data_IF_264567998414
#
_entry.id   IF_264567998414
#
_cell.length_a   1.000
_cell.length_b   1.000
_cell.length_c   1.000
_cell.angle_alpha   90.00
_cell.angle_beta   90.00
_cell.angle_gamma   90.00
#
_symmetry.space_group_name_H-M   'P 1'
#
loop_
_entity.id
_entity.type
_entity.pdbx_description
1 polymer ?
#
# COMPACT_ATOMS: atom_id res chain seq x y z
N UNK A 1 -17.96 -31.72 -56.35
CA UNK A 1 -18.26 -30.26 -55.83
C UNK A 1 -19.21 -30.16 -54.48
N UNK A 2 -18.34 -30.22 -53.43
CA UNK A 2 -18.85 -30.03 -52.27
C UNK A 2 -17.88 -29.02 -51.22
N UNK A 3 -17.63 -27.49 -51.58
CA UNK A 3 -16.69 -26.79 -50.42
C UNK A 3 -18.00 -26.53 -49.18
N UNK A 4 -17.30 -27.10 -48.48
CA UNK A 4 -17.56 -27.04 -46.74
C UNK A 4 -17.24 -25.59 -45.93
N UNK A 5 -17.70 -24.70 -46.06
CA UNK A 5 -17.88 -24.42 -44.86
C UNK A 5 -16.79 -23.42 -44.16
N UNK A 6 -16.80 -22.05 -44.55
CA UNK A 6 -15.80 -21.72 -43.48
C UNK A 6 -16.46 -21.15 -41.94
N UNK A 7 -15.99 -21.53 -41.20
CA UNK A 7 -16.35 -21.11 -40.07
C UNK A 7 -15.56 -19.74 -39.65
N UNK A 8 -16.48 -19.12 -39.53
CA UNK A 8 -16.44 -17.69 -39.39
C UNK A 8 -16.45 -17.47 -37.63
N UNK A 9 -15.03 -17.46 -36.94
CA UNK A 9 -14.71 -17.18 -35.74
C UNK A 9 -14.73 -15.68 -35.28
N UNK A 10 -16.01 -16.15 -34.30
CA UNK A 10 -16.44 -14.48 -34.18
C UNK A 10 -15.87 -14.15 -32.74
N UNK A 11 -14.37 -13.40 -32.81
CA UNK A 11 -13.75 -12.79 -32.14
C UNK A 11 -14.43 -12.04 -30.98
N UNK A 12 -14.63 -12.11 -29.73
CA UNK A 12 -15.24 -11.27 -29.29
C UNK A 12 -14.20 -10.14 -28.58
N UNK A 13 -14.80 -8.87 -29.06
CA UNK A 13 -13.59 -7.75 -28.20
C UNK A 13 -13.06 -7.71 -27.06
N UNK A 14 -11.63 -8.54 -26.81
CA UNK A 14 -11.08 -9.05 -25.67
C UNK A 14 -10.55 -7.37 -25.15
N UNK A 15 -11.36 -6.88 -24.50
CA UNK A 15 -11.50 -5.93 -23.54
C UNK A 15 -9.94 -5.55 -22.89
N UNK A 16 -9.15 -5.08 -23.64
CA UNK A 16 -7.48 -5.12 -22.50
C UNK A 16 -7.41 -4.73 -21.23
N UNK A 17 -7.50 -5.77 -20.62
CA UNK A 17 -7.22 -5.61 -19.07
C UNK A 17 -5.87 -4.95 -18.88
N UNK A 18 -6.28 -3.81 -18.07
CA UNK A 18 -5.10 -3.25 -17.96
C UNK A 18 -4.26 -3.83 -16.50
N UNK A 19 -3.09 -4.09 -16.83
CA UNK A 19 -1.78 -4.48 -15.89
C UNK A 19 -2.34 -4.29 -14.48
N UNK A 20 -1.93 -5.02 -13.38
CA UNK A 20 -2.01 -4.91 -12.10
C UNK A 20 -0.48 -4.82 -11.41
N UNK A 21 0.13 -3.68 -10.62
CA UNK A 21 1.48 -3.45 -9.85
C UNK A 21 1.32 -3.13 -9.11
N UNK A 22 2.10 -3.87 -8.07
CA UNK A 22 2.17 -3.90 -6.53
C UNK A 22 3.57 -3.46 -5.92
N UNK A 23 3.65 -2.34 -5.86
CA UNK A 23 5.32 -1.76 -5.00
C UNK A 23 5.26 -1.64 -3.71
N UNK A 24 5.83 -2.78 -3.10
CA UNK A 24 5.92 -2.86 -1.90
C UNK A 24 7.56 -1.93 -1.44
N UNK A 25 7.52 -1.88 0.11
CA UNK A 25 8.24 -0.30 0.02
C UNK A 25 9.10 -0.87 1.72
N UNK A 26 9.56 -1.71 2.10
CA UNK A 26 9.84 -1.74 3.28
C UNK A 26 10.23 -0.78 4.26
N UNK A 27 10.08 -0.42 5.55
CA UNK A 27 10.45 1.25 6.08
C UNK A 27 10.65 0.43 7.63
N UNK A 28 12.19 1.00 7.88
CA UNK A 28 12.75 0.48 9.16
C UNK A 28 13.38 1.88 9.57
N UNK A 29 13.34 2.25 10.47
CA UNK A 29 14.19 3.30 11.28
C UNK A 29 14.55 4.39 10.00
N UNK A 30 13.59 4.70 9.22
CA UNK A 30 13.75 5.85 8.09
C UNK A 30 13.09 6.98 8.66
N UNK A 31 12.36 7.58 9.56
CA UNK A 31 11.10 8.58 9.88
C UNK A 31 11.98 9.28 8.97
N UNK A 32 13.44 10.24 8.91
CA UNK A 32 13.66 11.50 7.88
C UNK A 32 13.23 11.26 6.53
N UNK A 33 13.56 9.81 6.17
CA UNK A 33 12.96 9.66 4.57
C UNK A 33 11.52 8.94 4.48
N UNK A 34 10.61 8.07 5.07
CA UNK A 34 10.03 7.99 4.65
C UNK A 34 8.86 8.59 4.61
N UNK A 35 8.74 9.86 4.96
CA UNK A 35 7.80 11.01 4.79
C UNK A 35 7.65 11.27 2.97
N UNK A 36 9.28 11.58 2.65
CA UNK A 36 9.26 12.28 1.30
C UNK A 36 9.08 10.78 0.63
N UNK A 37 9.36 10.21 0.80
CA UNK A 37 9.60 8.71 -0.22
C UNK A 37 7.76 8.60 -0.23
N UNK A 38 7.21 8.15 0.34
CA UNK A 38 6.19 8.01 0.44
C UNK A 38 5.07 8.87 -0.12
N UNK A 39 5.50 10.02 0.24
CA UNK A 39 4.17 11.34 -0.26
C UNK A 39 4.64 11.10 -1.60
N UNK A 40 5.90 11.10 -2.51
CA UNK A 40 6.56 11.34 -3.40
C UNK A 40 5.34 9.46 -4.21
N UNK A 41 5.37 8.72 -3.82
CA UNK A 41 5.00 7.16 -4.35
C UNK A 41 3.63 7.25 -4.12
N UNK A 42 3.17 8.03 -3.36
CA UNK A 42 1.31 8.32 -3.49
C UNK A 42 0.84 8.94 -4.55
N UNK A 43 1.45 10.46 -5.15
CA UNK A 43 1.49 10.71 -6.25
C UNK A 43 1.89 10.30 -7.59
N UNK A 44 2.89 9.46 -7.50
CA UNK A 44 2.98 8.73 -8.54
C UNK A 44 1.81 7.64 -9.24
N UNK A 45 1.67 8.30 -10.30
CA UNK A 45 0.16 7.05 -10.84
C UNK A 45 0.98 6.46 -12.39
N UNK A 46 0.48 5.68 -12.10
CA UNK A 46 0.78 5.05 -14.02
C UNK A 46 -0.35 4.80 -15.23
N UNK A 47 0.31 5.32 -16.41
CA UNK A 47 -0.80 5.40 -17.00
C UNK A 47 -1.05 3.99 -18.24
N UNK A 48 -2.12 3.20 -18.51
CA UNK A 48 -2.43 2.13 -18.71
C UNK A 48 -1.98 1.09 -17.55
N UNK A 49 -2.16 0.93 -16.40
CA UNK A 49 -1.89 0.25 -14.81
C UNK A 49 -2.70 0.40 -14.17
N UNK A 50 -3.10 -0.71 -13.19
CA UNK A 50 -3.19 -0.28 -11.67
C UNK A 50 -1.82 -0.33 -10.56
N UNK A 51 -1.41 0.62 -10.42
CA UNK A 51 -0.38 1.16 -8.87
C UNK A 51 -1.02 0.79 -8.35
N UNK A 52 -0.61 -0.05 -6.92
CA UNK A 52 -0.90 -0.20 -5.47
C UNK A 52 0.32 -0.04 -4.70
N UNK A 53 0.28 0.48 -3.70
CA UNK A 53 1.12 0.92 -2.52
C UNK A 53 1.20 -0.01 -1.47
N UNK A 54 1.97 -0.92 -1.41
CA UNK A 54 2.54 -1.75 0.23
C UNK A 54 2.93 -1.53 0.91
N UNK A 55 3.41 -1.03 2.02
CA UNK A 55 4.28 0.00 3.13
C UNK A 55 4.03 -1.15 4.26
N UNK A 56 5.82 -1.80 4.17
CA UNK A 56 5.95 -2.69 5.34
C UNK A 56 6.84 -2.14 6.74
N UNK A 57 6.18 -2.17 7.65
CA UNK A 57 6.76 -1.49 8.78
C UNK A 57 7.14 -2.39 9.64
N UNK A 58 8.76 -2.13 10.12
CA UNK A 58 9.15 -3.74 10.65
C UNK A 58 9.90 -3.24 12.14
N UNK A 59 8.42 -2.57 13.23
CA UNK A 59 8.50 -2.42 14.46
C UNK A 59 9.70 -1.47 14.86
N UNK A 60 9.76 -0.33 14.47
CA UNK A 60 10.50 0.70 14.09
C UNK A 60 10.33 1.71 15.33
N UNK A 61 11.71 2.21 16.05
CA UNK A 61 11.35 3.26 17.34
C UNK A 61 11.77 4.87 17.30
N UNK A 62 12.25 4.67 15.41
CA UNK A 62 12.70 6.75 15.43
C UNK A 62 11.48 7.55 14.91
N UNK A 63 9.94 7.11 15.23
CA UNK A 63 8.65 7.51 14.44
C UNK A 63 8.25 7.26 13.03
N UNK A 64 9.48 6.32 12.40
CA UNK A 64 8.73 5.49 11.36
C UNK A 64 7.07 5.14 11.39
N UNK A 65 7.13 4.77 12.27
CA UNK A 65 5.72 4.08 12.60
C UNK A 65 4.49 5.14 12.63
N UNK A 66 4.31 6.24 13.01
CA UNK A 66 3.71 7.34 13.14
C UNK A 66 3.67 8.18 11.99
N UNK A 67 4.61 7.92 10.94
CA UNK A 67 4.40 8.80 9.44
C UNK A 67 3.69 7.71 8.73
N UNK A 68 3.83 6.05 8.63
CA UNK A 68 3.20 5.04 8.09
C UNK A 68 1.70 5.00 8.49
N UNK A 69 1.63 5.34 9.80
CA UNK A 69 0.35 5.59 10.21
C UNK A 69 -0.76 6.30 9.71
N UNK A 70 -0.25 7.37 9.41
CA UNK A 70 -0.35 8.74 8.60
C UNK A 70 -1.31 8.66 7.24
N UNK A 71 -0.78 7.11 6.70
CA UNK A 71 -0.99 6.58 4.76
C UNK A 71 -1.99 5.53 5.13
N UNK A 72 -1.86 5.15 6.05
CA UNK A 72 -3.64 4.08 6.67
C UNK A 72 -4.93 4.32 6.22
N UNK A 73 -5.02 3.97 5.42
CA UNK A 73 -6.64 3.88 4.99
C UNK A 73 -6.67 4.83 3.60
N UNK A 74 -5.52 5.26 3.43
CA UNK A 74 -5.55 6.27 1.56
C UNK A 74 -5.87 5.14 0.39
N UNK A 75 -6.49 5.53 -0.45
CA UNK A 75 -7.06 4.36 -1.31
C UNK A 75 -5.72 3.79 -2.51
N UNK A 76 -6.00 2.55 -2.75
CA UNK A 76 -4.77 2.19 -3.34
C UNK A 76 -3.50 2.09 -2.04
N UNK A 77 -3.39 2.01 -0.70
CA UNK A 77 -2.58 2.06 0.02
C UNK A 77 -2.75 0.55 0.96
N UNK A 78 -1.98 0.07 1.32
CA UNK A 78 -1.65 -1.01 2.09
C UNK A 78 -1.22 -1.37 3.15
N UNK A 79 -0.95 -0.65 4.65
CA UNK A 79 0.03 -1.19 5.57
C UNK A 79 -0.17 -2.21 6.17
N UNK A 80 1.04 -3.05 6.33
CA UNK A 80 1.92 -4.18 6.73
C UNK A 80 2.40 -3.82 8.03
N UNK A 81 1.68 -3.57 9.36
CA UNK A 81 2.38 -3.72 10.49
C UNK A 81 2.95 -5.01 10.69
N UNK A 82 4.53 -5.19 11.23
CA UNK A 82 5.32 -6.41 11.92
C UNK A 82 5.58 -6.44 13.49
N UNK A 83 5.23 -7.62 13.94
CA UNK A 83 5.61 -7.59 15.19
C UNK A 83 7.35 -7.12 15.89
N UNK A 84 7.78 -7.77 14.53
CA UNK A 84 9.42 -7.83 14.97
C UNK A 84 9.80 -7.81 14.14
N UNK A 85 11.35 -7.13 13.54
CA UNK A 85 12.33 -6.28 12.75
C UNK A 85 12.68 -7.68 11.63
N UNK A 86 12.16 -8.22 11.08
CA UNK A 86 12.43 -9.51 9.78
C UNK A 86 13.72 -8.74 8.91
N UNK A 87 14.73 -8.61 9.80
CA UNK A 87 16.48 -8.07 9.19
C UNK A 87 16.44 -9.62 8.40
N UNK A 88 17.12 -9.07 6.87
CA UNK A 88 17.29 -10.58 6.34
C UNK A 88 18.90 -11.12 7.04
N UNK A 89 18.10 -12.43 7.50
CA UNK A 89 19.08 -13.31 8.13
C UNK A 89 19.13 -13.30 9.44
N UNK A 90 18.51 -13.64 10.23
CA UNK A 90 18.18 -15.27 11.27
C UNK A 90 17.10 -15.57 11.85
N UNK A 91 16.97 -16.46 11.50
CA UNK A 91 16.24 -17.44 12.69
C UNK A 91 16.71 -17.73 14.18
N UNK A 92 15.86 -16.59 14.82
CA UNK A 92 14.92 -17.05 15.87
C UNK A 92 14.24 -16.27 16.60
N UNK A 93 13.00 -17.19 17.23
CA UNK A 93 11.80 -16.56 17.88
C UNK A 93 12.41 -15.87 19.02
N UNK A 94 12.30 -15.46 19.53
CA UNK A 94 12.14 -14.29 20.97
C UNK A 94 10.77 -13.61 21.02
N UNK A 95 9.52 -14.38 21.27
CA UNK A 95 8.26 -13.90 21.56
C UNK A 95 8.06 -13.41 22.94
N UNK A 96 8.46 -12.14 22.87
CA UNK A 96 8.40 -11.18 24.25
C UNK A 96 7.62 -10.48 24.46
N UNK A 97 6.50 -10.55 25.21
CA UNK A 97 5.47 -9.70 25.61
C UNK A 97 4.42 -8.81 25.22
N UNK A 98 3.40 -9.44 25.16
CA UNK A 98 2.33 -8.30 24.70
C UNK A 98 2.40 -7.85 25.91
N UNK A 99 3.12 -6.11 25.88
CA UNK A 99 2.73 -5.01 26.72
C UNK A 99 1.64 -4.51 26.46
N UNK A 100 0.38 -4.44 26.85
CA UNK A 100 -0.74 -3.59 27.45
C UNK A 100 -1.41 -2.38 26.71
N UNK A 101 -2.14 -1.79 25.73
CA UNK A 101 -2.51 -1.29 25.49
C UNK A 101 -2.40 0.24 26.32
N UNK A 102 -2.40 0.79 25.52
CA UNK A 102 -2.43 2.57 26.52
C UNK A 102 -3.31 2.89 25.14
N UNK A 103 -4.23 2.93 25.43
CA UNK A 103 -5.80 4.24 24.97
C UNK A 103 -4.60 5.46 25.55
N UNK A 104 -4.90 6.50 24.45
CA UNK A 104 -4.45 7.59 24.53
C UNK A 104 -4.91 8.94 22.91
N UNK A 105 -6.03 9.64 23.35
CA UNK A 105 -6.41 10.56 23.09
C UNK A 105 -6.38 10.93 21.89
N UNK A 106 -7.57 11.68 21.80
CA UNK A 106 -7.47 13.34 20.76
C UNK A 106 -7.29 12.78 19.41
N UNK A 107 -7.99 13.54 18.85
CA UNK A 107 -9.16 14.64 18.63
C UNK A 107 -9.91 14.64 17.51
N UNK A 108 -11.19 14.60 17.75
CA UNK A 108 -12.34 15.29 16.46
C UNK A 108 -11.88 16.69 15.81
N UNK A 109 -12.03 16.44 14.60
CA UNK A 109 -11.85 17.30 13.85
C UNK A 109 -12.64 17.46 12.36
N UNK A 110 -14.24 17.71 12.51
CA UNK A 110 -15.12 17.98 11.18
C UNK A 110 -14.52 19.14 10.82
N UNK A 111 -13.97 19.36 9.80
CA UNK A 111 -13.88 20.83 9.22
C UNK A 111 -14.48 20.75 7.97
N UNK A 112 -16.07 21.00 7.46
CA UNK A 112 -17.24 20.90 6.68
C UNK A 112 -16.18 22.25 5.61
N UNK A 113 -16.15 21.09 4.21
CA UNK A 113 -16.55 21.59 2.90
C UNK A 113 -17.03 23.44 3.20
N UNK A 114 -16.64 24.58 2.70
CA UNK A 114 -17.06 25.90 2.41
C UNK A 114 -16.04 26.22 1.31
N UNK A 115 -16.62 26.05 0.19
CA UNK A 115 -16.94 27.08 -1.29
C UNK A 115 -18.20 28.29 -0.63
N UNK A 116 -17.50 28.95 -1.08
CA UNK A 116 -18.38 30.64 -1.60
C UNK A 116 -17.97 30.81 -3.09
N UNK A 117 -19.54 31.53 -3.28
CA UNK A 117 -19.22 31.92 -4.70
C UNK A 117 -18.42 33.05 -4.87
#
# INVERSE_FOLDING_TARGET
MAQASALQNSEAPKVPLLPKVSVIVPLFNEAESARDILSALIEKRLEGAQMELILVESNSTDGTREIVRSFEGKPGVQVIWQESPKGKGNADADFGDFGSGSSSSGSSSGGGTATPR
#
